data_IF_696071165137
#
_entry.id   IF_696071165137
#
_cell.length_a   1.000
_cell.length_b   1.000
_cell.length_c   1.000
_cell.angle_alpha   90.00
_cell.angle_beta   90.00
_cell.angle_gamma   90.00
#
_symmetry.space_group_name_H-M   'P 1'
#
loop_
_entity.id
_entity.type
_entity.pdbx_description
1 polymer ?
#
# COMPACT_ATOMS: atom_id res chain seq x y z
N UNK A 1 -64.72 143.31 -9.38
CA UNK A 1 -64.89 144.20 -7.88
C UNK A 1 -64.85 142.51 -6.73
N UNK A 2 -63.65 142.41 -6.16
CA UNK A 2 -63.69 140.95 -5.70
C UNK A 2 -63.83 141.40 -3.96
N UNK A 3 -65.00 141.21 -3.32
CA UNK A 3 -64.84 141.30 -1.94
C UNK A 3 -64.50 140.71 -1.19
N UNK A 4 -63.40 141.11 0.10
CA UNK A 4 -63.40 140.49 0.85
C UNK A 4 -63.95 138.99 1.78
N UNK A 5 -65.18 139.37 1.68
CA UNK A 5 -66.25 138.09 2.07
C UNK A 5 -65.99 137.14 1.25
N UNK A 6 -65.87 137.59 -0.27
CA UNK A 6 -65.69 136.24 -1.47
C UNK A 6 -64.45 135.81 -1.15
N UNK A 7 -63.50 136.71 -0.96
CA UNK A 7 -61.70 136.10 -0.71
C UNK A 7 -62.00 134.92 0.27
N UNK A 8 -63.00 135.33 1.56
CA UNK A 8 -62.70 134.76 2.52
C UNK A 8 -63.19 133.05 2.23
N UNK A 9 -64.38 133.15 1.65
CA UNK A 9 -65.19 131.94 1.60
C UNK A 9 -64.49 131.44 0.54
N UNK A 10 -63.65 131.66 -0.65
CA UNK A 10 -62.76 130.87 -1.31
C UNK A 10 -61.62 129.98 -0.78
N UNK A 11 -60.89 130.63 0.32
CA UNK A 11 -59.99 130.30 0.87
C UNK A 11 -60.25 129.30 2.25
N UNK A 12 -61.39 129.52 3.04
CA UNK A 12 -62.77 128.48 3.67
C UNK A 12 -62.53 127.14 2.83
N UNK A 13 -63.45 127.45 2.19
CA UNK A 13 -63.71 126.06 0.74
C UNK A 13 -62.41 125.43 0.22
N UNK A 14 -61.42 126.47 -0.05
CA UNK A 14 -60.23 125.30 -0.67
C UNK A 14 -59.44 124.53 0.48
N UNK A 15 -59.19 124.98 1.77
CA UNK A 15 -59.14 124.97 2.85
C UNK A 15 -59.67 123.47 3.64
N UNK A 16 -61.09 123.17 3.02
CA UNK A 16 -62.09 122.15 3.24
C UNK A 16 -62.20 121.01 2.28
N UNK A 17 -61.77 121.73 0.83
CA UNK A 17 -61.59 120.89 0.27
C UNK A 17 -60.58 119.68 -0.04
N UNK A 18 -59.33 120.20 0.34
CA UNK A 18 -58.03 119.39 0.61
C UNK A 18 -58.08 118.66 1.84
N UNK A 19 -58.88 118.94 2.95
CA UNK A 19 -58.92 117.84 3.85
C UNK A 19 -60.22 117.07 3.18
N UNK A 20 -60.93 117.30 2.64
CA UNK A 20 -62.00 115.94 2.08
C UNK A 20 -61.11 115.03 0.79
N UNK A 21 -60.42 115.33 0.17
CA UNK A 21 -59.60 114.57 -0.65
C UNK A 21 -58.41 114.13 -0.06
N UNK A 22 -57.94 114.41 0.69
CA UNK A 22 -56.87 113.27 1.92
C UNK A 22 -57.42 112.41 2.78
N UNK A 23 -58.66 112.19 2.79
CA UNK A 23 -59.48 111.85 4.14
C UNK A 23 -60.06 109.64 3.82
N UNK A 24 -58.90 109.06 4.00
CA UNK A 24 -59.91 107.82 3.71
C UNK A 24 -61.03 107.22 4.38
N UNK A 25 -61.89 106.99 3.50
CA UNK A 25 -63.26 107.06 3.98
C UNK A 25 -63.42 105.51 4.79
N UNK A 26 -62.52 104.54 5.38
CA UNK A 26 -63.05 103.40 5.89
C UNK A 26 -62.76 103.55 7.73
N UNK A 27 -62.73 104.73 8.10
CA UNK A 27 -62.54 105.55 9.23
C UNK A 27 -64.01 105.49 9.75
N UNK A 28 -64.92 105.33 9.20
CA UNK A 28 -66.85 105.78 9.32
C UNK A 28 -67.32 104.79 8.69
N UNK A 29 -67.25 103.79 7.79
CA UNK A 29 -67.79 102.98 6.79
C UNK A 29 -69.27 102.93 7.16
N UNK A 30 -69.26 102.33 8.76
CA UNK A 30 -70.60 102.23 8.76
C UNK A 30 -71.04 103.19 10.18
N UNK A 31 -71.10 104.11 10.56
CA UNK A 31 -71.98 105.50 11.01
C UNK A 31 -72.18 106.29 9.90
N UNK A 32 -73.74 106.31 10.64
CA UNK A 32 -74.42 107.61 10.54
C UNK A 32 -74.41 108.74 11.49
N UNK A 33 -74.86 109.91 10.95
CA UNK A 33 -74.85 111.17 10.89
C UNK A 33 -76.17 111.56 10.74
N UNK A 34 -76.37 113.12 11.51
CA UNK A 34 -77.70 113.81 11.27
C UNK A 34 -78.36 113.78 12.65
N UNK A 35 -79.43 114.43 12.41
CA UNK A 35 -80.43 114.40 13.59
C UNK A 35 -81.37 112.97 13.02
N UNK A 36 -81.67 112.41 12.06
CA UNK A 36 -82.06 111.31 11.60
C UNK A 36 -81.22 109.96 11.35
N UNK A 37 -80.23 110.30 11.53
CA UNK A 37 -79.20 109.24 11.03
C UNK A 37 -79.26 108.81 9.07
N UNK A 38 -79.48 110.52 8.84
CA UNK A 38 -79.64 110.56 7.13
C UNK A 38 -78.65 110.33 6.20
N UNK A 39 -77.22 110.47 6.82
CA UNK A 39 -76.07 110.90 6.21
C UNK A 39 -75.29 109.56 6.49
N UNK A 40 -74.46 108.97 5.54
CA UNK A 40 -73.04 108.24 5.77
C UNK A 40 -72.22 109.17 5.85
N UNK A 41 -71.00 108.67 6.37
CA UNK A 41 -69.77 109.51 5.95
C UNK A 41 -69.02 109.91 4.29
N UNK A 42 -69.59 108.84 3.85
CA UNK A 42 -69.75 108.97 2.01
C UNK A 42 -70.63 109.72 1.40
N UNK A 43 -71.62 109.68 1.75
CA UNK A 43 -72.85 110.81 1.98
C UNK A 43 -72.34 111.97 1.98
N UNK A 44 -71.81 112.73 3.05
CA UNK A 44 -71.55 113.74 3.51
C UNK A 44 -70.09 114.52 2.70
N UNK A 45 -69.58 113.49 2.89
CA UNK A 45 -68.74 114.04 1.69
C UNK A 45 -68.57 114.25 0.20
N UNK A 46 -69.36 113.14 0.07
CA UNK A 46 -70.34 113.84 -1.34
C UNK A 46 -71.01 115.17 -1.75
N UNK A 47 -71.46 115.26 -0.77
CA UNK A 47 -72.79 116.55 -0.05
C UNK A 47 -71.99 117.88 -0.33
N UNK A 48 -70.38 117.70 0.96
CA UNK A 48 -69.76 118.50 0.76
C UNK A 48 -68.96 119.10 -0.31
N UNK A 49 -68.47 117.73 -1.35
CA UNK A 49 -68.22 118.11 -2.55
C UNK A 49 -68.85 118.77 -3.65
N UNK A 50 -70.28 118.33 -3.80
CA UNK A 50 -71.29 119.13 -4.69
C UNK A 50 -71.33 120.77 -4.28
N UNK A 51 -71.31 120.94 -2.67
CA UNK A 51 -71.31 122.08 -2.01
C UNK A 51 -70.54 122.89 -2.93
N UNK A 52 -69.16 122.67 -2.50
CA UNK A 52 -67.66 123.10 -3.22
C UNK A 52 -67.66 123.60 -4.59
N UNK A 53 -68.51 122.97 -5.24
CA UNK A 53 -68.49 123.15 -6.83
C UNK A 53 -69.55 124.02 -6.64
N UNK A 54 -70.55 124.26 -5.74
CA UNK A 54 -71.68 125.19 -5.93
C UNK A 54 -71.21 126.88 -5.94
N UNK A 55 -70.24 126.13 -4.12
CA UNK A 55 -68.84 127.52 -3.77
C UNK A 55 -68.65 127.90 -5.29
N UNK A 56 -68.46 127.36 -5.67
CA UNK A 56 -67.09 127.64 -6.77
C UNK A 56 -67.44 128.12 -7.85
N UNK A 57 -68.76 127.74 -8.72
CA UNK A 57 -69.49 128.31 -9.40
C UNK A 57 -70.01 130.11 -8.96
N UNK A 58 -70.51 130.39 -7.69
CA UNK A 58 -70.92 131.12 -7.23
C UNK A 58 -69.37 132.33 -7.00
N UNK A 59 -68.44 131.60 -6.27
CA UNK A 59 -66.92 132.85 -6.59
C UNK A 59 -66.04 132.79 -7.78
N UNK A 60 -66.92 132.04 -8.78
CA UNK A 60 -66.07 132.27 -10.06
C UNK A 60 -66.43 133.66 -10.30
N UNK A 61 -68.15 133.92 -10.69
CA UNK A 61 -69.14 134.62 -10.87
C UNK A 61 -69.27 135.69 -10.32
N UNK A 62 -68.44 136.13 -9.74
CA UNK A 62 -68.22 137.12 -8.79
C UNK A 62 -69.37 138.44 -8.62
N UNK A 63 -69.62 138.96 -9.87
CA UNK A 63 -70.46 139.58 -9.72
C UNK A 63 -72.55 139.23 -9.91
N UNK A 64 -72.55 138.30 -10.29
CA UNK A 64 -73.60 137.59 -10.51
C UNK A 64 -74.08 136.92 -8.87
N UNK A 65 -72.70 136.52 -8.02
CA UNK A 65 -72.82 136.06 -6.99
C UNK A 65 -73.40 137.50 -5.71
N UNK A 66 -72.58 138.95 -6.07
CA UNK A 66 -72.93 140.19 -4.94
C UNK A 66 -74.08 140.59 -5.75
N UNK A 67 -75.31 140.21 -6.71
CA UNK A 67 -76.54 140.55 -7.36
C UNK A 67 -77.73 139.82 -6.41
N UNK A 68 -77.29 138.71 -6.29
CA UNK A 68 -77.88 137.66 -5.59
C UNK A 68 -78.08 137.26 -4.37
N UNK A 69 -76.82 137.87 -3.33
CA UNK A 69 -76.50 137.58 -2.04
C UNK A 69 -76.23 139.06 -1.43
N UNK A 70 -76.49 138.96 -0.28
CA UNK A 70 -76.55 139.93 0.56
C UNK A 70 -74.77 139.70 1.20
N UNK A 71 -74.26 141.29 2.10
CA UNK A 71 -72.78 140.78 3.01
C UNK A 71 -73.34 140.11 3.79
N UNK A 72 -74.60 140.34 4.50
CA UNK A 72 -74.92 138.62 5.68
C UNK A 72 -74.24 137.47 5.78
N UNK A 73 -75.49 137.14 4.35
CA UNK A 73 -75.36 135.96 4.07
C UNK A 73 -73.65 135.23 3.69
N UNK A 74 -73.22 136.01 2.90
CA UNK A 74 -71.73 135.70 2.19
C UNK A 74 -71.31 135.75 4.13
N UNK A 75 -70.93 136.31 4.95
CA UNK A 75 -70.74 136.70 6.30
C UNK A 75 -71.17 134.92 7.13
N UNK A 76 -72.08 134.80 6.53
CA UNK A 76 -72.59 133.88 7.67
C UNK A 76 -71.88 132.33 6.71
N UNK A 77 -71.77 132.25 5.38
CA UNK A 77 -70.87 131.25 4.36
C UNK A 77 -69.52 131.04 4.94
N UNK A 78 -69.02 132.09 5.07
CA UNK A 78 -67.68 132.07 5.43
C UNK A 78 -67.63 131.65 7.08
N UNK A 79 -68.54 132.27 8.06
CA UNK A 79 -68.26 131.56 9.33
C UNK A 79 -69.23 129.66 9.26
N UNK A 80 -70.02 129.47 8.68
CA UNK A 80 -70.03 128.28 8.43
C UNK A 80 -69.14 127.26 7.81
N UNK A 81 -68.34 127.45 6.99
CA UNK A 81 -67.23 127.04 6.03
C UNK A 81 -65.87 127.12 7.37
N UNK A 82 -66.08 128.09 7.63
CA UNK A 82 -64.76 128.20 9.61
C UNK A 82 -65.13 126.90 10.36
N UNK A 83 -66.29 126.63 10.58
CA UNK A 83 -66.98 125.83 11.83
C UNK A 83 -66.56 124.32 10.90
N UNK A 84 -67.17 124.10 9.67
CA UNK A 84 -66.72 122.51 9.12
C UNK A 84 -65.44 122.39 9.21
N UNK A 85 -64.46 123.25 8.43
CA UNK A 85 -63.26 123.43 8.51
C UNK A 85 -62.41 122.72 10.15
N UNK A 86 -62.99 123.36 11.52
CA UNK A 86 -62.72 123.33 12.50
C UNK A 86 -62.73 121.85 13.30
N UNK A 87 -64.16 121.12 12.73
CA UNK A 87 -64.85 120.11 13.62
C UNK A 87 -64.71 118.83 12.55
N UNK A 88 -63.97 119.39 11.35
CA UNK A 88 -63.83 118.33 9.74
C UNK A 88 -63.68 116.72 10.69
N UNK A 89 -62.87 116.48 11.94
CA UNK A 89 -62.13 115.34 12.58
C UNK A 89 -63.26 114.46 13.19
N UNK A 90 -64.42 115.30 13.06
CA UNK A 90 -65.45 114.81 14.26
C UNK A 90 -66.66 114.98 13.99
N UNK A 91 -66.97 114.69 12.89
CA UNK A 91 -68.12 114.27 11.99
C UNK A 91 -69.51 114.06 12.64
N UNK A 92 -69.39 113.82 14.24
CA UNK A 92 -70.63 113.33 14.63
C UNK A 92 -71.11 114.63 15.73
N UNK A 93 -70.27 115.11 15.86
CA UNK A 93 -70.64 116.60 16.71
C UNK A 93 -71.40 117.34 16.04
N UNK A 94 -72.87 117.95 16.96
CA UNK A 94 -73.70 119.45 16.27
C UNK A 94 -73.15 120.27 15.39
N UNK A 95 -71.88 120.51 16.37
CA UNK A 95 -70.59 122.05 15.74
C UNK A 95 -70.27 120.98 14.29
N UNK A 96 -70.50 120.13 13.53
CA UNK A 96 -70.45 119.45 12.23
C UNK A 96 -71.49 119.59 11.61
N UNK A 97 -72.36 119.10 12.05
CA UNK A 97 -73.68 118.92 11.58
C UNK A 97 -74.69 120.21 10.83
N UNK A 98 -74.92 121.12 12.26
CA UNK A 98 -75.75 122.41 12.01
C UNK A 98 -75.03 123.03 11.16
N UNK A 99 -73.46 123.58 11.20
CA UNK A 99 -73.09 124.47 9.94
C UNK A 99 -73.04 123.76 8.31
N UNK A 100 -72.98 122.26 8.25
CA UNK A 100 -73.48 121.64 7.20
C UNK A 100 -75.01 122.08 6.72
N UNK A 101 -76.00 121.64 7.33
CA UNK A 101 -77.12 121.85 6.96
C UNK A 101 -77.15 123.28 6.47
N UNK A 102 -76.52 123.82 7.73
CA UNK A 102 -76.98 125.94 7.90
C UNK A 102 -76.19 126.16 6.15
N UNK A 103 -75.15 125.65 5.88
CA UNK A 103 -74.33 126.17 4.41
C UNK A 103 -75.35 125.16 3.23
N UNK A 104 -75.95 124.29 3.59
CA UNK A 104 -76.58 123.13 2.23
C UNK A 104 -78.12 123.89 2.40
N UNK A 105 -78.80 124.98 3.13
CA UNK A 105 -79.79 125.59 2.78
C UNK A 105 -79.47 126.53 2.48
N UNK A 106 -78.44 127.49 2.87
CA UNK A 106 -78.29 128.75 2.22
C UNK A 106 -77.58 128.88 0.88
N UNK A 107 -76.97 127.54 0.25
CA UNK A 107 -76.71 127.51 -1.06
C UNK A 107 -77.64 127.55 -1.88
N UNK A 108 -78.73 126.65 -1.75
CA UNK A 108 -79.99 126.12 -2.26
C UNK A 108 -80.59 127.87 -2.67
N UNK A 109 -80.87 128.29 -1.35
CA UNK A 109 -81.58 129.47 -1.35
C UNK A 109 -81.24 130.50 -2.52
N UNK A 110 -79.78 130.50 -2.71
CA UNK A 110 -79.11 131.12 -3.67
C UNK A 110 -79.49 130.60 -5.07
N UNK A 111 -80.35 129.53 -5.07
CA UNK A 111 -80.64 128.80 -6.73
C UNK A 111 -79.18 128.62 -7.70
N UNK A 112 -77.99 128.23 -7.10
CA UNK A 112 -76.66 128.42 -7.76
C UNK A 112 -76.86 126.65 -8.91
N UNK A 113 -77.63 125.71 -8.86
CA UNK A 113 -77.66 124.83 -9.59
C UNK A 113 -78.69 124.85 -10.79
N UNK A 114 -79.31 125.85 -11.08
CA UNK A 114 -80.12 126.56 -12.41
C UNK A 114 -78.68 127.53 -12.67
N UNK A 115 -77.45 127.26 -12.82
CA UNK A 115 -76.51 128.42 -13.53
C UNK A 115 -76.44 127.43 -14.47
N UNK A 116 -76.20 128.24 -15.84
CA UNK A 116 -75.83 127.28 -17.14
C UNK A 116 -74.19 126.69 -16.76
N UNK A 117 -73.27 127.25 -15.70
CA UNK A 117 -71.87 126.62 -15.80
C UNK A 117 -71.75 125.27 -14.84
N UNK A 118 -72.81 125.41 -13.79
CA UNK A 118 -72.90 124.40 -12.93
C UNK A 118 -73.38 122.76 -13.60
N UNK A 119 -74.39 123.32 -14.67
CA UNK A 119 -74.96 122.43 -15.59
C UNK A 119 -73.81 121.49 -16.28
N UNK A 120 -72.96 122.41 -17.19
CA UNK A 120 -71.77 121.89 -17.90
C UNK A 120 -70.78 121.38 -16.94
N UNK A 121 -70.60 121.62 -15.66
CA UNK A 121 -69.69 120.47 -14.77
C UNK A 121 -70.05 119.54 -14.66
N UNK A 122 -71.54 119.12 -14.11
CA UNK A 122 -72.46 117.84 -14.25
C UNK A 122 -72.53 117.33 -15.63
N UNK A 123 -72.67 117.75 -16.67
CA UNK A 123 -72.19 117.22 -18.01
C UNK A 123 -70.97 116.28 -17.48
N UNK A 124 -70.00 116.91 -17.70
CA UNK A 124 -68.48 116.66 -17.95
C UNK A 124 -68.29 115.24 -16.88
N UNK A 125 -68.93 115.74 -15.55
CA UNK A 125 -68.82 114.31 -14.70
C UNK A 125 -69.59 113.11 -15.29
N UNK A 126 -70.74 113.74 -16.20
CA UNK A 126 -71.69 111.74 -16.30
C UNK A 126 -70.45 111.03 -17.03
N UNK A 127 -69.98 112.08 -18.17
CA UNK A 127 -69.63 111.84 -19.19
C UNK A 127 -67.86 111.35 -18.70
N UNK A 128 -67.33 111.70 -17.76
CA UNK A 128 -66.39 110.65 -16.81
C UNK A 128 -67.13 109.57 -16.10
N UNK A 129 -67.94 109.08 -15.60
CA UNK A 129 -68.59 108.06 -15.25
C UNK A 129 -68.83 107.06 -16.53
N UNK A 130 -69.38 107.47 -17.26
CA UNK A 130 -69.96 106.66 -18.99
C UNK A 130 -68.39 106.02 -19.66
N UNK A 131 -67.32 106.62 -19.49
CA UNK A 131 -66.11 106.32 -19.35
C UNK A 131 -65.33 105.30 -19.01
N UNK A 132 -65.42 105.34 -17.26
CA UNK A 132 -65.26 104.64 -16.61
C UNK A 132 -66.39 103.40 -16.92
N UNK A 133 -67.52 103.37 -16.75
CA UNK A 133 -68.64 102.17 -17.05
C UNK A 133 -67.66 101.48 -18.11
N UNK A 134 -67.14 101.83 -18.97
CA UNK A 134 -66.67 101.07 -20.55
C UNK A 134 -65.54 100.52 -20.42
N UNK A 135 -65.07 101.43 -19.47
CA UNK A 135 -63.72 100.42 -18.69
C UNK A 135 -63.38 99.53 -18.24
N UNK A 136 -64.57 99.15 -16.82
CA UNK A 136 -65.06 98.48 -16.24
C UNK A 136 -65.46 97.02 -17.05
N UNK A 137 -66.47 97.61 -18.17
CA UNK A 137 -67.05 96.13 -18.91
C UNK A 137 -65.68 95.80 -19.68
N UNK A 138 -65.24 96.59 -20.53
CA UNK A 138 -64.02 96.07 -20.73
C UNK A 138 -62.75 95.27 -20.38
N UNK A 139 -62.33 95.39 -19.07
CA UNK A 139 -61.85 94.61 -17.85
C UNK A 139 -62.67 93.28 -17.19
N UNK A 140 -63.61 93.81 -17.41
CA UNK A 140 -64.66 92.13 -16.71
C UNK A 140 -64.75 91.54 -18.39
N UNK A 141 -64.46 91.38 -19.16
CA UNK A 141 -64.59 90.80 -20.26
C UNK A 141 -63.32 90.28 -20.40
N UNK A 142 -61.88 91.12 -20.11
CA UNK A 142 -60.73 90.32 -19.63
C UNK A 142 -60.58 88.88 -18.86
N UNK A 143 -61.22 89.25 -17.29
CA UNK A 143 -61.29 88.94 -16.62
C UNK A 143 -61.97 87.61 -17.00
N UNK A 144 -63.15 87.30 -17.49
CA UNK A 144 -63.78 86.00 -17.77
C UNK A 144 -62.87 85.36 -19.16
N UNK A 145 -62.36 85.76 -19.77
CA UNK A 145 -61.54 85.45 -20.90
C UNK A 145 -60.21 84.53 -20.05
N UNK A 146 -59.47 85.53 -18.72
CA UNK A 146 -59.03 85.39 -18.53
C UNK A 146 -59.35 83.45 -17.34
N UNK A 147 -60.07 83.64 -16.65
CA UNK A 147 -60.99 83.16 -16.07
C UNK A 147 -61.26 81.60 -16.82
N UNK A 148 -61.95 81.46 -17.80
CA UNK A 148 -61.76 80.53 -18.98
C UNK A 148 -60.51 79.66 -19.43
N UNK A 149 -59.46 80.58 -19.50
CA UNK A 149 -58.44 80.06 -19.83
C UNK A 149 -57.55 79.11 -18.70
N UNK A 150 -57.68 80.02 -16.85
CA UNK A 150 -57.31 79.42 -16.45
C UNK A 150 -57.99 77.56 -15.81
N UNK A 151 -59.09 77.71 -16.09
CA UNK A 151 -60.20 76.65 -16.33
C UNK A 151 -59.77 75.62 -17.04
N UNK A 152 -59.13 75.76 -18.28
CA UNK A 152 -59.24 75.09 -19.37
C UNK A 152 -57.38 74.41 -18.62
N UNK A 153 -56.48 75.07 -18.92
CA UNK A 153 -55.25 74.70 -17.76
C UNK A 153 -54.97 73.80 -16.67
N UNK A 154 -55.91 74.52 -15.77
CA UNK A 154 -56.22 73.39 -14.54
C UNK A 154 -56.69 71.65 -15.36
N UNK A 155 -57.64 72.01 -15.66
CA UNK A 155 -58.02 70.57 -16.50
C UNK A 155 -57.21 69.60 -17.17
N UNK A 156 -56.24 70.64 -17.83
CA UNK A 156 -55.14 69.94 -18.26
C UNK A 156 -54.02 69.29 -17.25
N UNK A 157 -53.75 70.30 -16.35
CA UNK A 157 -53.32 70.17 -15.23
C UNK A 157 -53.21 68.59 -14.76
N UNK A 158 -54.39 68.58 -14.25
CA UNK A 158 -55.13 67.16 -13.08
C UNK A 158 -55.25 66.15 -14.58
N UNK A 159 -55.12 66.37 -15.90
CA UNK A 159 -55.10 64.82 -16.24
C UNK A 159 -53.51 64.46 -16.54
N UNK A 160 -52.86 65.38 -16.49
CA UNK A 160 -51.46 65.28 -16.56
C UNK A 160 -51.11 64.21 -15.17
N UNK A 161 -51.53 64.86 -13.89
CA UNK A 161 -51.41 64.99 -12.82
C UNK A 161 -52.07 63.49 -12.77
N UNK A 162 -53.05 62.95 -13.56
CA UNK A 162 -53.29 61.43 -12.82
C UNK A 162 -52.49 60.56 -14.04
N UNK A 163 -51.80 61.17 -15.00
CA UNK A 163 -51.02 60.10 -16.20
C UNK A 163 -50.03 60.06 -15.56
N UNK A 164 -49.14 61.16 -14.73
CA UNK A 164 -48.04 60.54 -13.98
C UNK A 164 -47.85 59.96 -12.61
N UNK A 165 -49.31 59.94 -11.72
CA UNK A 165 -49.32 58.79 -10.63
C UNK A 165 -49.53 57.42 -11.35
N UNK A 166 -50.00 57.37 -12.53
CA UNK A 166 -50.35 56.22 -13.00
C UNK A 166 -48.63 55.77 -13.35
N UNK A 167 -48.47 56.60 -13.90
CA UNK A 167 -46.51 56.25 -14.46
C UNK A 167 -45.76 55.85 -13.10
N UNK A 168 -46.38 56.83 -11.78
CA UNK A 168 -45.50 56.38 -10.43
C UNK A 168 -46.01 54.38 -10.22
N UNK A 169 -47.01 54.33 -10.03
CA UNK A 169 -47.35 53.28 -9.18
C UNK A 169 -46.93 52.28 -10.60
N UNK A 170 -46.44 52.48 -11.88
CA UNK A 170 -45.88 51.15 -12.46
C UNK A 170 -44.77 51.07 -12.53
N UNK A 171 -44.22 52.32 -12.29
CA UNK A 171 -42.49 52.26 -11.35
C UNK A 171 -42.43 51.66 -10.46
N UNK A 172 -43.32 51.49 -9.17
CA UNK A 172 -43.39 50.97 -7.61
C UNK A 172 -43.60 49.67 -7.96
N UNK A 173 -44.44 49.14 -9.02
CA UNK A 173 -44.59 47.32 -9.39
C UNK A 173 -43.53 46.94 -10.04
N UNK A 174 -42.47 47.89 -10.69
CA UNK A 174 -41.50 47.41 -11.48
C UNK A 174 -40.60 46.83 -10.58
N UNK A 175 -39.92 47.98 -9.50
CA UNK A 175 -38.79 48.48 -8.76
C UNK A 175 -39.31 46.95 -7.73
N UNK A 176 -40.71 46.36 -7.40
CA UNK A 176 -40.68 45.64 -6.70
C UNK A 176 -40.59 44.19 -7.38
N UNK A 177 -40.76 43.89 -8.35
CA UNK A 177 -40.74 42.93 -9.71
C UNK A 177 -38.55 42.74 -9.52
N UNK A 178 -38.27 43.66 -9.45
CA UNK A 178 -36.93 44.11 -9.65
C UNK A 178 -35.82 43.36 -8.29
N UNK A 179 -36.73 43.57 -6.98
CA UNK A 179 -36.10 43.76 -5.74
C UNK A 179 -36.68 42.07 -5.46
N UNK A 180 -37.04 41.31 -5.95
CA UNK A 180 -37.94 40.21 -6.20
C UNK A 180 -36.60 39.23 -6.36
N UNK A 181 -36.73 39.66 -8.24
CA UNK A 181 -35.43 39.30 -9.04
C UNK A 181 -34.22 38.79 -8.25
N UNK A 182 -33.67 40.23 -7.44
CA UNK A 182 -32.34 40.41 -6.72
C UNK A 182 -32.22 39.25 -5.36
N UNK A 183 -33.14 39.22 -4.73
CA UNK A 183 -33.27 38.04 -3.81
C UNK A 183 -32.98 36.91 -4.06
N UNK A 184 -34.50 36.78 -5.32
CA UNK A 184 -33.21 35.07 -5.95
C UNK A 184 -32.10 34.99 -6.58
N UNK A 185 -31.76 36.03 -7.17
CA UNK A 185 -30.18 36.12 -7.73
C UNK A 185 -29.09 35.93 -6.59
N UNK A 186 -29.44 36.07 -5.46
CA UNK A 186 -28.60 36.49 -4.23
C UNK A 186 -28.69 34.77 -3.55
N UNK A 187 -29.51 33.73 -3.27
CA UNK A 187 -29.71 32.96 -2.86
C UNK A 187 -29.28 31.87 -3.88
N UNK A 188 -29.49 32.20 -5.36
CA UNK A 188 -28.63 31.48 -6.65
C UNK A 188 -26.75 31.97 -6.31
N UNK A 189 -26.95 32.46 -6.05
CA UNK A 189 -25.19 33.25 -6.12
C UNK A 189 -24.74 31.94 -5.27
N UNK A 190 -25.56 32.34 -3.42
CA UNK A 190 -24.85 31.32 -2.61
C UNK A 190 -24.60 30.07 -2.07
N UNK A 191 -25.86 29.30 -3.06
CA UNK A 191 -25.67 28.09 -3.76
C UNK A 191 -24.43 27.69 -4.22
N UNK A 192 -24.26 28.67 -5.58
CA UNK A 192 -22.98 28.40 -6.53
C UNK A 192 -21.51 28.56 -5.56
N UNK A 193 -21.80 29.43 -4.42
CA UNK A 193 -20.71 29.39 -3.57
C UNK A 193 -20.42 28.40 -3.05
N UNK A 194 -21.63 27.52 -2.13
CA UNK A 194 -21.43 26.35 -1.69
C UNK A 194 -21.12 25.27 -2.28
N UNK A 195 -21.84 25.05 -3.86
CA UNK A 195 -21.21 23.95 -4.95
C UNK A 195 -19.94 24.14 -4.98
N UNK A 196 -19.19 25.34 -5.20
CA UNK A 196 -17.44 25.67 -5.66
C UNK A 196 -17.00 24.83 -4.31
N UNK A 197 -17.06 25.06 -3.32
CA UNK A 197 -16.43 25.01 -1.98
C UNK A 197 -16.64 23.32 -1.74
N UNK A 198 -17.67 22.61 -2.10
CA UNK A 198 -17.84 21.21 -2.05
C UNK A 198 -16.99 21.03 -3.43
N UNK A 199 -16.55 21.06 -4.94
CA UNK A 199 -16.36 20.90 -5.64
C UNK A 199 -14.47 20.57 -4.93
N UNK A 200 -14.35 21.81 -4.32
CA UNK A 200 -12.98 21.74 -4.08
C UNK A 200 -12.61 21.11 -3.04
N UNK A 201 -13.50 20.66 -2.34
CA UNK A 201 -13.18 19.51 -1.39
C UNK A 201 -12.91 18.38 -2.02
N UNK A 202 -13.69 18.23 -3.24
CA UNK A 202 -13.91 16.95 -3.53
C UNK A 202 -12.43 16.33 -4.57
N UNK A 203 -12.15 17.78 -5.18
CA UNK A 203 -10.98 17.77 -5.78
C UNK A 203 -9.87 17.31 -5.09
N UNK A 204 -9.56 17.66 -3.67
CA UNK A 204 -8.44 17.91 -3.06
C UNK A 204 -8.41 15.95 -2.74
N UNK A 205 -9.97 15.52 -1.77
CA UNK A 205 -9.85 14.01 -1.91
C UNK A 205 -9.61 13.09 -2.93
N UNK A 206 -9.73 13.85 -4.59
CA UNK A 206 -9.59 13.24 -5.25
C UNK A 206 -7.77 12.82 -5.98
N UNK A 207 -7.21 14.12 -5.51
CA UNK A 207 -5.85 13.96 -5.34
C UNK A 207 -5.27 13.25 -4.37
N UNK A 208 -5.55 13.40 -3.25
CA UNK A 208 -5.23 12.40 -2.11
C UNK A 208 -5.48 11.08 -2.42
N UNK A 209 -6.79 10.32 -3.09
CA UNK A 209 -6.99 8.98 -3.75
C UNK A 209 -5.84 8.45 -4.42
N UNK A 210 -5.43 9.39 -5.90
CA UNK A 210 -4.88 9.41 -6.49
C UNK A 210 -3.49 9.16 -6.34
N UNK A 211 -2.89 10.13 -5.26
CA UNK A 211 -1.98 9.74 -4.76
C UNK A 211 -1.46 8.01 -4.28
N UNK A 212 -2.47 7.90 -3.39
CA UNK A 212 -2.61 6.40 -2.83
C UNK A 212 -2.76 5.36 -3.59
N UNK A 213 -3.30 5.89 -5.22
CA UNK A 213 -3.62 4.28 -5.85
C UNK A 213 -1.96 4.71 -6.47
N UNK A 214 -1.41 5.29 -6.51
CA UNK A 214 -0.28 5.49 -7.12
C UNK A 214 1.42 4.71 -6.10
N UNK A 215 0.83 5.14 -5.24
CA UNK A 215 1.73 4.45 -4.05
C UNK A 215 1.33 2.96 -4.03
N UNK A 216 0.06 2.49 -3.75
CA UNK A 216 -0.73 0.97 -4.35
C UNK A 216 0.08 0.39 -5.79
N UNK A 217 -0.32 1.41 -6.54
CA UNK A 217 0.74 0.25 -7.93
C UNK A 217 1.85 0.60 -7.52
N UNK A 218 2.95 1.20 -7.05
CA UNK A 218 4.44 1.03 -6.88
C UNK A 218 4.60 0.06 -6.13
N UNK A 219 3.75 -0.15 -5.25
CA UNK A 219 3.46 -1.45 -4.08
C UNK A 219 3.55 -2.75 -4.60
N UNK A 220 2.26 -2.84 -5.65
CA UNK A 220 2.10 -4.23 -6.00
C UNK A 220 3.21 -4.53 -7.52
N UNK A 221 3.65 -3.37 -8.09
CA UNK A 221 4.70 -3.69 -9.23
C UNK A 221 6.14 -4.06 -8.30
N UNK A 222 6.27 -3.62 -7.50
CA UNK A 222 7.31 -3.89 -6.89
C UNK A 222 7.55 -5.52 -6.05
N UNK A 223 6.60 -6.03 -5.69
CA UNK A 223 5.47 -7.26 -5.31
C UNK A 223 5.55 -7.84 -6.54
N UNK A 224 5.17 -7.79 -7.73
CA UNK A 224 5.29 -8.52 -8.81
C UNK A 224 6.51 -9.01 -9.48
N UNK A 225 7.41 -8.13 -9.13
CA UNK A 225 9.21 -8.43 -9.46
C UNK A 225 9.47 -8.93 -8.47
N UNK A 226 9.49 -8.97 -7.10
CA UNK A 226 9.50 -9.75 -6.01
C UNK A 226 9.13 -11.16 -6.50
N UNK A 227 7.81 -11.39 -6.71
CA UNK A 227 7.29 -12.68 -7.10
C UNK A 227 7.72 -13.55 -8.45
N UNK A 228 8.44 -12.60 -9.55
CA UNK A 228 9.00 -13.23 -10.52
C UNK A 228 10.26 -13.89 -10.00
N UNK A 229 11.00 -13.02 -9.39
CA UNK A 229 12.37 -13.19 -8.85
C UNK A 229 12.19 -14.59 -8.53
N UNK A 230 11.29 -14.71 -7.35
CA UNK A 230 10.88 -16.21 -6.51
C UNK A 230 10.74 -17.10 -7.08
N UNK A 231 10.03 -16.99 -8.34
CA UNK A 231 9.24 -18.17 -9.16
C UNK A 231 10.20 -18.44 -10.19
N UNK A 232 11.34 -17.12 -10.72
CA UNK A 232 12.87 -18.12 -11.16
C UNK A 232 13.68 -18.98 -10.53
N UNK A 233 13.69 -18.36 -8.75
CA UNK A 233 14.67 -19.30 -7.77
C UNK A 233 13.62 -20.29 -7.91
N UNK A 234 12.41 -20.68 -7.59
CA UNK A 234 12.09 -22.00 -7.76
C UNK A 234 12.40 -23.17 -8.50
N UNK A 235 12.57 -22.22 -10.23
CA UNK A 235 12.67 -23.32 -11.18
C UNK A 235 14.01 -24.07 -10.95
N UNK A 236 14.92 -22.60 -10.92
CA UNK A 236 16.36 -23.07 -10.75
C UNK A 236 16.64 -24.26 -9.70
N UNK A 237 16.01 -24.14 -8.51
CA UNK A 237 15.85 -25.11 -7.65
C UNK A 237 15.53 -26.45 -8.00
N UNK A 238 14.38 -26.47 -8.83
CA UNK A 238 13.77 -27.46 -9.43
C UNK A 238 14.65 -28.56 -10.28
N UNK A 239 15.12 -27.78 -11.02
CA UNK A 239 16.39 -27.99 -12.04
C UNK A 239 17.75 -28.80 -11.17
N UNK A 240 17.98 -27.94 -10.25
CA UNK A 240 18.94 -28.39 -9.97
C UNK A 240 18.45 -29.72 -8.59
N UNK A 241 17.30 -30.18 -7.84
CA UNK A 241 17.07 -31.24 -7.50
C UNK A 241 17.11 -32.11 -8.19
N UNK A 242 16.47 -32.34 -9.95
CA UNK A 242 16.36 -33.10 -10.98
C UNK A 242 17.98 -33.54 -11.28
N UNK A 243 19.25 -32.53 -11.05
CA UNK A 243 20.21 -32.94 -11.37
C UNK A 243 20.95 -34.16 -10.23
N UNK A 244 20.57 -33.63 -8.90
CA UNK A 244 20.92 -34.31 -7.76
C UNK A 244 20.27 -35.52 -7.66
N UNK A 245 18.32 -35.64 -7.71
CA UNK A 245 18.07 -37.02 -8.25
C UNK A 245 18.95 -38.13 -9.31
N UNK A 246 19.14 -37.23 -10.37
CA UNK A 246 20.03 -37.89 -11.53
C UNK A 246 21.48 -38.47 -11.15
N UNK A 247 22.09 -37.40 -10.32
CA UNK A 247 23.53 -38.40 -9.44
C UNK A 247 23.41 -39.40 -8.51
N UNK A 248 22.09 -39.36 -7.89
CA UNK A 248 21.73 -39.83 -6.26
C UNK A 248 21.68 -40.96 -7.20
N UNK A 249 20.56 -41.65 -8.35
CA UNK A 249 20.37 -42.98 -9.03
C UNK A 249 21.49 -43.25 -10.07
N UNK A 250 22.44 -42.62 -10.18
CA UNK A 250 23.83 -42.89 -10.80
C UNK A 250 24.22 -43.44 -10.05
N UNK A 251 24.71 -43.07 -8.60
CA UNK A 251 25.79 -43.58 -7.68
C UNK A 251 24.45 -44.50 -6.99
N UNK A 252 23.87 -44.77 -6.97
CA UNK A 252 23.13 -46.12 -6.34
C UNK A 252 23.05 -47.17 -7.51
N UNK A 253 23.10 -46.91 -8.82
CA UNK A 253 23.26 -48.26 -9.35
C UNK A 253 25.17 -48.01 -9.69
N UNK A 254 26.21 -47.66 -9.38
CA UNK A 254 27.28 -47.45 -9.39
C UNK A 254 27.80 -48.24 -8.17
N UNK A 255 27.11 -47.99 -6.90
CA UNK A 255 27.24 -48.98 -5.76
C UNK A 255 26.55 -50.76 -6.22
N UNK A 256 25.76 -50.45 -6.68
CA UNK A 256 25.14 -51.91 -6.76
C UNK A 256 26.18 -52.63 -7.54
N UNK A 257 26.80 -51.94 -8.77
CA UNK A 257 28.15 -52.92 -9.39
C UNK A 257 28.91 -53.02 -9.04
N UNK A 258 29.49 -51.94 -8.21
CA UNK A 258 30.43 -52.67 -6.89
C UNK A 258 30.30 -53.61 -6.01
N UNK A 259 29.30 -53.70 -5.50
CA UNK A 259 28.92 -54.84 -4.67
C UNK A 259 28.93 -56.05 -5.51
N UNK A 260 28.25 -56.13 -6.73
CA UNK A 260 28.48 -57.40 -7.75
C UNK A 260 29.94 -57.62 -7.97
N UNK A 261 30.49 -56.92 -8.72
CA UNK A 261 32.17 -56.97 -8.90
C UNK A 261 32.69 -57.73 -7.68
N UNK A 262 32.61 -57.13 -6.23
CA UNK A 262 33.44 -57.34 -5.16
C UNK A 262 32.68 -58.38 -4.71
N UNK A 263 31.11 -59.10 -4.67
CA UNK A 263 31.21 -60.53 -4.40
C UNK A 263 32.18 -61.68 -5.82
N UNK A 264 31.94 -60.90 -6.71
CA UNK A 264 32.54 -61.70 -8.16
C UNK A 264 34.02 -62.22 -7.52
N UNK A 265 34.83 -61.44 -7.28
CA UNK A 265 35.97 -61.07 -6.56
C UNK A 265 36.41 -61.99 -5.18
N UNK A 266 35.44 -61.93 -4.23
CA UNK A 266 35.78 -62.59 -3.34
C UNK A 266 35.15 -64.12 -3.31
N UNK A 267 34.37 -64.88 -4.65
CA UNK A 267 34.43 -65.98 -4.72
C UNK A 267 35.26 -66.27 -5.67
N UNK A 268 35.88 -65.72 -6.83
CA UNK A 268 37.66 -65.84 -7.46
C UNK A 268 38.31 -66.27 -6.68
N UNK A 269 38.70 -65.18 -5.15
CA UNK A 269 39.81 -65.39 -4.50
C UNK A 269 39.42 -66.76 -3.77
N UNK A 270 38.79 -67.03 -3.39
CA UNK A 270 38.23 -68.20 -2.34
C UNK A 270 38.55 -69.64 -3.45
N UNK A 271 38.07 -69.67 -4.30
CA UNK A 271 38.67 -70.92 -5.89
C UNK A 271 39.65 -70.63 -5.59
N UNK A 272 40.65 -69.84 -5.51
CA UNK A 272 42.03 -69.69 -5.97
C UNK A 272 42.46 -69.77 -4.79
N UNK A 273 42.72 -69.83 -3.18
CA UNK A 273 43.09 -70.59 -1.97
C UNK A 273 42.53 -72.40 -2.06
N UNK A 274 41.18 -72.18 -2.84
CA UNK A 274 41.08 -73.56 -2.41
C UNK A 274 42.17 -74.51 -3.39
N UNK A 275 42.40 -74.00 -4.21
CA UNK A 275 43.27 -74.61 -5.36
C UNK A 275 44.69 -74.97 -5.31
N UNK A 276 44.82 -73.34 -4.65
CA UNK A 276 46.34 -73.70 -3.94
C UNK A 276 46.60 -74.50 -2.76
N UNK A 277 45.56 -75.00 -2.30
CA UNK A 277 45.87 -75.51 -0.78
C UNK A 277 45.81 -77.11 -1.14
N UNK A 278 45.07 -77.31 -2.28
CA UNK A 278 44.97 -78.95 -2.82
C UNK A 278 46.57 -79.14 -4.10
N UNK A 279 47.02 -78.10 -4.39
CA UNK A 279 48.35 -78.21 -5.36
C UNK A 279 49.52 -78.53 -4.35
N UNK A 280 49.52 -78.01 -3.16
CA UNK A 280 50.55 -77.91 -1.94
C UNK A 280 50.53 -79.11 -1.65
N UNK A 281 49.43 -79.85 -1.22
CA UNK A 281 49.50 -81.09 -0.23
C UNK A 281 49.79 -82.48 -1.39
N UNK A 282 49.30 -82.52 -2.82
CA UNK A 282 49.76 -83.27 -3.90
C UNK A 282 51.14 -83.05 -4.10
N UNK A 283 51.27 -82.31 -4.35
CA UNK A 283 52.48 -82.44 -5.05
C UNK A 283 54.03 -82.94 -3.97
N UNK A 284 53.85 -82.38 -2.28
CA UNK A 284 54.62 -82.50 -1.69
C UNK A 284 55.04 -84.29 -1.12
N UNK A 285 53.62 -84.78 -1.46
CA UNK A 285 53.55 -86.08 -0.64
C UNK A 285 53.85 -87.38 -1.70
N UNK A 286 53.98 -87.39 -3.14
CA UNK A 286 54.40 -87.65 -4.43
C UNK A 286 55.78 -87.54 -4.40
N UNK A 287 56.76 -86.29 -4.19
CA UNK A 287 57.72 -86.16 -4.55
C UNK A 287 58.73 -87.05 -3.98
N UNK A 288 58.46 -87.53 -2.07
CA UNK A 288 59.11 -87.76 -1.06
C UNK A 288 58.97 -89.69 -0.96
N UNK A 289 57.74 -89.68 -1.43
CA UNK A 289 57.77 -91.63 -1.45
C UNK A 289 58.37 -91.63 -2.94
N UNK A 290 58.31 -91.46 -4.01
CA UNK A 290 58.85 -91.46 -5.23
C UNK A 290 60.26 -91.60 -5.21
N UNK A 291 61.19 -90.59 -4.26
CA UNK A 291 62.69 -90.80 -3.89
C UNK A 291 63.33 -91.98 -3.42
N UNK A 292 62.44 -92.76 -2.61
CA UNK A 292 62.33 -93.62 -1.66
C UNK A 292 62.40 -94.85 -2.52
N UNK A 293 61.30 -94.97 -3.51
CA UNK A 293 60.83 -96.27 -4.44
C UNK A 293 62.27 -96.03 -5.80
N UNK A 294 62.15 -95.16 -5.95
CA UNK A 294 63.65 -95.25 -6.70
C UNK A 294 64.97 -95.55 -6.16
N UNK A 295 65.48 -95.18 -4.97
CA UNK A 295 66.61 -96.10 -4.14
C UNK A 295 66.20 -97.52 -3.57
N UNK A 296 64.88 -98.14 -3.50
CA UNK A 296 64.21 -99.17 -3.40
C UNK A 296 64.92 -99.82 -4.55
N UNK A 297 64.27 -99.26 -5.43
CA UNK A 297 64.60 -100.31 -7.33
C UNK A 297 66.28 -100.52 -7.19
N UNK A 298 66.91 -99.10 -7.06
CA UNK A 298 68.38 -99.86 -6.99
C UNK A 298 68.89 -100.48 -6.33
N UNK A 299 68.47 -100.69 -5.08
CA UNK A 299 68.54 -101.72 -4.36
C UNK A 299 68.71 -103.00 -4.08
N UNK A 300 67.41 -102.99 -4.76
CA UNK A 300 66.74 -104.40 -4.72
C UNK A 300 66.88 -105.05 -5.91
N UNK A 301 67.85 -104.28 -6.98
CA UNK A 301 68.31 -105.11 -8.41
C UNK A 301 69.41 -106.25 -7.91
N UNK A 302 68.79 -107.42 -8.24
CA UNK A 302 69.50 -109.16 -8.00
C UNK A 302 70.86 -109.12 -8.83
N UNK A 303 70.36 -108.52 -9.79
CA UNK A 303 71.77 -108.25 -10.70
C UNK A 303 73.13 -107.72 -9.87
N UNK A 304 72.66 -106.80 -8.83
CA UNK A 304 74.28 -106.66 -7.94
C UNK A 304 74.36 -107.25 -6.52
N UNK A 305 73.67 -108.23 -6.61
CA UNK A 305 73.77 -109.28 -4.86
C UNK A 305 74.25 -110.52 -5.40
N UNK A 306 73.79 -110.43 -6.45
CA UNK A 306 73.77 -112.44 -7.15
C UNK A 306 75.59 -112.59 -7.34
N UNK A 307 76.41 -111.71 -7.71
CA UNK A 307 77.39 -111.91 -8.16
C UNK A 307 78.78 -112.08 -6.47
N UNK A 308 78.87 -111.51 -5.65
CA UNK A 308 79.12 -111.47 -4.76
C UNK A 308 78.48 -113.27 -3.57
N UNK A 309 77.43 -113.47 -4.30
CA UNK A 309 77.07 -114.86 -3.74
C UNK A 309 77.88 -115.89 -4.25
N UNK A 310 77.83 -115.72 -5.77
CA UNK A 310 78.43 -116.93 -6.63
C UNK A 310 80.16 -117.10 -6.37
N UNK A 311 80.87 -115.71 -6.14
CA UNK A 311 82.24 -115.53 -5.76
C UNK A 311 82.49 -115.99 -4.57
N UNK A 312 81.58 -116.10 -3.75
CA UNK A 312 81.74 -116.48 -2.28
C UNK A 312 81.60 -118.40 -2.47
N UNK A 313 80.91 -119.01 -3.25
CA UNK A 313 80.32 -120.48 -2.99
C UNK A 313 81.69 -121.02 -3.92
N UNK A 314 81.97 -120.22 -5.02
CA UNK A 314 83.27 -120.59 -5.64
C UNK A 314 84.92 -120.75 -5.26
N UNK A 315 84.90 -119.90 -4.35
CA UNK A 315 85.97 -119.84 -3.60
C UNK A 315 85.81 -120.95 -2.42
N UNK A 316 85.34 -121.07 -1.58
CA UNK A 316 84.78 -122.32 -0.89
C UNK A 316 85.39 -123.55 -1.54
N UNK A 317 84.53 -123.73 -2.73
CA UNK A 317 84.95 -124.72 -4.08
C UNK A 317 86.11 -125.00 -3.97
N UNK A 318 86.90 -124.12 -4.51
CA UNK A 318 88.30 -124.07 -4.51
C UNK A 318 89.28 -124.50 -3.44
N UNK A 319 89.00 -123.85 -2.69
CA UNK A 319 89.21 -124.26 -1.08
C UNK A 319 89.29 -125.99 -0.81
N UNK A 320 88.01 -126.31 -1.46
CA UNK A 320 87.67 -127.86 -1.00
C UNK A 320 88.82 -128.71 -1.59
N UNK A 321 88.78 -127.91 -2.99
CA UNK A 321 89.75 -128.77 -4.19
C UNK A 321 91.61 -128.47 -4.39
N UNK A 322 91.56 -127.63 -3.52
CA UNK A 322 93.25 -127.25 -2.78
C UNK A 322 93.77 -128.29 -1.71
N UNK A 323 92.44 -128.47 -1.54
CA UNK A 323 92.63 -129.55 0.51
C UNK A 323 93.26 -130.71 -0.12
N UNK A 324 92.40 -131.22 -1.43
CA UNK A 324 92.14 -132.86 -1.52
C UNK A 324 93.39 -132.78 -2.36
N UNK A 325 93.84 -131.84 -3.00
CA UNK A 325 95.46 -131.68 -3.68
C UNK A 325 96.60 -131.73 -3.28
N UNK A 326 96.31 -131.45 -1.92
CA UNK A 326 97.50 -131.39 -1.27
C UNK A 326 98.05 -132.87 -0.58
N UNK A 327 96.41 -133.57 -0.72
CA UNK A 327 96.88 -134.87 0.09
C UNK A 327 97.33 -135.62 -0.83
N UNK A 328 97.07 -135.73 -1.67
CA UNK A 328 97.13 -136.86 -2.82
C UNK A 328 98.92 -137.26 -3.81
N UNK A 329 99.88 -135.46 -3.46
CA UNK A 329 101.08 -135.90 -4.15
C UNK A 329 102.03 -135.93 -3.35
N UNK A 330 102.65 -137.15 -3.24
CA UNK A 330 104.22 -136.73 -2.66
C UNK A 330 104.94 -135.74 -3.15
N UNK A 331 105.41 -135.13 -1.90
CA UNK A 331 106.89 -134.10 -2.91
C UNK A 331 107.82 -133.28 -1.89
N UNK A 332 108.15 -132.98 -1.62
CA UNK A 332 109.62 -131.87 -1.41
C UNK A 332 108.69 -131.22 -0.36
N UNK A 333 109.26 -130.95 1.32
CA UNK A 333 108.52 -130.20 2.21
C UNK A 333 108.18 -128.85 1.66
N UNK A 334 109.10 -128.45 1.44
CA UNK A 334 108.58 -126.66 1.00
C UNK A 334 107.35 -126.43 -0.54
N UNK A 335 107.66 -127.60 -1.02
CA UNK A 335 105.89 -127.81 -2.20
C UNK A 335 104.93 -127.70 -1.00
N UNK A 336 104.74 -128.58 -0.52
CA UNK A 336 103.60 -128.66 0.51
C UNK A 336 103.44 -127.57 1.55
N UNK A 337 104.18 -126.80 2.25
CA UNK A 337 103.84 -125.84 2.57
C UNK A 337 103.16 -124.47 2.01
N UNK A 338 104.25 -124.74 1.03
CA UNK A 338 103.20 -123.56 0.01
C UNK A 338 102.47 -123.73 -0.73
N UNK A 339 101.61 -125.23 -0.60
CA UNK A 339 100.15 -125.30 -0.67
C UNK A 339 99.49 -125.19 -0.31
N UNK A 340 99.83 -125.56 1.40
CA UNK A 340 98.40 -125.06 2.68
C UNK A 340 98.28 -123.77 3.24
N UNK A 341 99.80 -122.75 2.43
CA UNK A 341 99.08 -121.37 2.45
C UNK A 341 98.03 -120.90 1.47
N UNK A 342 97.65 -121.44 0.62
CA UNK A 342 96.57 -120.93 -0.43
C UNK A 342 95.32 -121.11 0.29
N UNK A 343 95.13 -122.11 1.16
CA UNK A 343 93.64 -122.18 1.59
C UNK A 343 93.01 -121.06 2.79
N UNK A 344 93.82 -120.36 3.48
CA UNK A 344 93.68 -119.11 4.35
C UNK A 344 92.62 -118.23 3.79
N UNK A 345 93.75 -117.70 2.23
CA UNK A 345 93.34 -116.73 1.23
C UNK A 345 92.15 -117.16 0.60
N UNK A 346 91.74 -118.16 0.21
CA UNK A 346 90.28 -118.17 -0.26
C UNK A 346 88.97 -118.30 0.88
N UNK A 347 89.32 -118.83 1.84
CA UNK A 347 88.44 -118.47 2.57
C UNK A 347 88.00 -117.23 3.11
N UNK A 348 88.66 -116.45 3.58
CA UNK A 348 89.02 -114.77 3.69
C UNK A 348 88.63 -113.93 2.50
N UNK A 349 88.49 -114.15 1.18
CA UNK A 349 87.63 -114.03 -0.18
C UNK A 349 86.10 -114.55 0.21
N UNK A 350 86.06 -115.37 0.39
CA UNK A 350 84.37 -116.07 0.53
C UNK A 350 83.77 -115.25 1.52
N UNK A 351 84.38 -114.91 2.94
CA UNK A 351 84.00 -114.43 4.25
C UNK A 351 83.47 -112.97 4.14
N UNK A 352 84.33 -112.45 3.10
CA UNK A 352 84.35 -110.89 2.59
C UNK A 352 83.19 -110.70 1.82
N UNK A 353 83.09 -111.97 0.70
CA UNK A 353 81.95 -111.92 0.06
C UNK A 353 81.10 -112.34 0.73
N UNK A 354 80.55 -112.59 1.28
CA UNK A 354 79.44 -113.52 2.35
C UNK A 354 79.06 -111.65 3.17
N UNK A 355 79.78 -110.89 3.71
CA UNK A 355 79.31 -109.90 4.60
C UNK A 355 79.15 -109.12 3.68
N UNK A 356 79.57 -108.81 2.57
CA UNK A 356 78.91 -107.36 1.59
C UNK A 356 77.43 -108.18 0.91
N UNK A 357 77.14 -109.29 1.04
CA UNK A 357 75.61 -109.42 0.38
C UNK A 357 74.66 -109.39 1.66
N UNK A 358 75.03 -109.47 3.11
CA UNK A 358 74.63 -109.19 3.65
C UNK A 358 73.95 -107.77 3.90
N UNK A 359 75.28 -106.77 3.68
CA UNK A 359 75.22 -105.87 3.59
C UNK A 359 73.87 -104.75 2.85
N UNK A 360 74.05 -105.58 2.14
CA UNK A 360 73.52 -104.84 0.67
C UNK A 360 72.05 -105.20 0.39
N UNK A 361 71.90 -106.94 1.49
CA UNK A 361 70.19 -106.68 1.39
C UNK A 361 69.59 -105.94 2.94
N UNK A 362 70.21 -105.54 3.57
CA UNK A 362 69.73 -104.83 4.55
C UNK A 362 69.11 -103.11 4.15
N UNK A 363 70.36 -102.79 3.58
CA UNK A 363 69.67 -101.45 2.87
C UNK A 363 68.85 -101.48 1.92
N UNK A 364 68.59 -102.51 1.13
CA UNK A 364 67.47 -103.00 0.28
C UNK A 364 65.86 -102.94 1.03
N UNK A 365 66.21 -103.54 2.42
CA UNK A 365 64.75 -103.62 3.83
C UNK A 365 64.50 -102.18 4.28
N UNK A 366 65.60 -101.34 4.77
CA UNK A 366 65.34 -100.62 4.93
C UNK A 366 65.21 -99.29 4.00
N UNK A 367 64.95 -98.97 2.74
CA UNK A 367 64.51 -98.80 1.68
C UNK A 367 62.84 -98.74 1.51
N UNK A 368 62.82 -100.20 1.26
CA UNK A 368 61.40 -100.69 1.35
C UNK A 368 60.59 -100.52 2.49
N UNK A 369 60.89 -100.44 3.63
CA UNK A 369 60.32 -99.92 5.12
C UNK A 369 59.91 -98.44 4.55
N UNK A 370 61.18 -97.68 4.98
CA UNK A 370 60.61 -95.94 4.24
C UNK A 370 60.06 -95.77 3.46
N UNK A 371 59.95 -96.41 2.33
CA UNK A 371 59.11 -96.38 1.31
C UNK A 371 57.62 -96.31 1.54
N UNK A 372 57.70 -97.23 2.16
CA UNK A 372 55.79 -97.86 3.26
C UNK A 372 55.07 -97.01 4.01
N UNK A 373 56.61 -96.37 5.10
CA UNK A 373 55.88 -95.99 5.99
C UNK A 373 55.55 -94.05 5.45
N UNK A 374 56.54 -93.50 4.02
CA UNK A 374 56.46 -92.60 3.57
C UNK A 374 54.66 -92.16 2.94
N UNK A 375 54.59 -93.51 2.37
CA UNK A 375 52.96 -93.91 1.90
C UNK A 375 52.09 -93.67 2.70
N UNK A 376 52.39 -94.52 3.98
CA UNK A 376 51.26 -94.32 4.94
C UNK A 376 51.07 -92.82 6.06
N UNK A 377 52.05 -92.25 5.90
CA UNK A 377 52.41 -90.86 6.43
C UNK A 377 51.17 -89.98 5.84
N UNK A 378 50.99 -90.04 4.21
CA UNK A 378 50.21 -89.34 3.74
C UNK A 378 49.02 -89.94 3.84
N UNK A 379 48.33 -90.85 3.69
CA UNK A 379 47.06 -91.74 3.90
C UNK A 379 47.02 -91.38 5.45
N UNK A 380 47.48 -91.32 6.49
CA UNK A 380 47.19 -91.03 7.68
C UNK A 380 46.71 -89.86 8.16
N UNK A 381 47.87 -88.82 7.45
CA UNK A 381 47.65 -87.22 7.50
C UNK A 381 46.20 -87.08 7.04
N UNK A 382 45.57 -87.25 5.81
CA UNK A 382 44.74 -86.94 5.49
C UNK A 382 43.21 -87.57 6.62
N UNK A 383 43.82 -88.51 6.84
CA UNK A 383 42.26 -89.08 8.18
C UNK A 383 42.71 -88.29 9.42
N UNK A 384 43.69 -88.16 9.71
CA UNK A 384 44.15 -87.05 10.92
C UNK A 384 43.18 -85.82 11.51
N UNK A 385 43.72 -85.26 9.58
CA UNK A 385 42.92 -83.74 9.34
C UNK A 385 41.70 -83.60 9.52
N UNK A 386 40.85 -85.17 8.64
CA UNK A 386 39.76 -85.07 8.75
C UNK A 386 38.59 -85.73 10.29
N UNK A 387 39.24 -85.77 11.07
CA UNK A 387 38.68 -85.97 12.30
C UNK A 387 39.01 -85.45 13.84
N UNK A 388 40.10 -84.39 13.58
CA UNK A 388 40.95 -84.17 14.62
C UNK A 388 40.16 -82.89 15.26
N UNK A 389 39.77 -82.52 16.47
CA UNK A 389 39.48 -81.76 17.38
C UNK A 389 40.62 -80.59 17.78
N UNK A 390 40.72 -79.31 18.18
CA UNK A 390 40.90 -78.24 18.01
C UNK A 390 43.18 -78.33 18.47
N UNK A 391 43.08 -79.21 19.53
CA UNK A 391 44.59 -79.42 19.92
C UNK A 391 45.30 -80.49 18.84
N UNK A 392 46.07 -80.23 17.97
CA UNK A 392 46.07 -81.21 16.71
C UNK A 392 47.64 -81.42 17.41
N UNK A 393 47.74 -82.47 18.45
CA UNK A 393 48.97 -82.77 18.99
C UNK A 393 49.24 -84.01 19.22
N UNK A 394 48.50 -85.07 18.57
CA UNK A 394 48.32 -86.41 17.81
C UNK A 394 48.90 -86.24 16.78
N UNK A 395 48.17 -85.60 15.63
CA UNK A 395 48.72 -84.96 13.98
C UNK A 395 50.27 -84.79 14.36
N UNK A 396 50.85 -83.48 15.27
CA UNK A 396 51.99 -83.26 15.07
C UNK A 396 53.33 -84.05 15.98
N UNK A 397 52.58 -85.10 16.85
CA UNK A 397 53.14 -86.38 17.53
C UNK A 397 53.88 -87.42 16.25
N UNK A 398 52.20 -87.79 15.81
CA UNK A 398 52.99 -88.80 14.32
C UNK A 398 53.45 -87.94 13.12
N UNK A 399 53.47 -86.92 12.92
CA UNK A 399 54.13 -86.58 11.83
C UNK A 399 55.79 -86.43 12.68
N UNK A 400 55.61 -86.02 13.31
CA UNK A 400 57.25 -86.30 14.44
C UNK A 400 57.95 -87.34 14.56
N UNK A 401 57.51 -88.52 14.88
CA UNK A 401 57.78 -89.53 15.19
C UNK A 401 58.42 -90.48 13.59
N UNK A 402 57.41 -90.44 12.31
CA UNK A 402 57.54 -90.59 11.59
C UNK A 402 58.54 -90.07 10.57
N UNK A 403 58.80 -88.54 10.91
CA UNK A 403 59.86 -88.10 10.33
C UNK A 403 61.16 -88.56 11.07
N UNK A 404 61.81 -88.86 12.53
CA UNK A 404 62.64 -89.33 12.85
C UNK A 404 62.57 -90.80 12.42
N UNK A 405 62.24 -91.34 12.07
CA UNK A 405 62.18 -93.19 11.96
C UNK A 405 62.78 -92.52 10.38
N UNK A 406 62.01 -91.99 9.32
CA UNK A 406 62.93 -91.66 7.94
C UNK A 406 64.08 -91.06 8.27
N UNK A 407 65.02 -90.68 8.85
CA UNK A 407 66.18 -90.28 9.10
C UNK A 407 67.02 -90.55 9.73
N UNK A 408 66.67 -92.00 10.31
CA UNK A 408 67.84 -92.98 10.83
C UNK A 408 69.17 -93.67 9.72
N UNK A 409 69.71 -93.86 10.21
CA UNK A 409 70.90 -94.76 9.55
C UNK A 409 70.20 -96.45 8.68
N UNK A 410 70.47 -96.12 7.86
CA UNK A 410 70.30 -97.80 7.27
C UNK A 410 71.27 -98.78 7.62
N UNK A 411 72.31 -98.45 7.70
CA UNK A 411 73.62 -99.58 8.39
C UNK A 411 73.52 -100.16 9.78
N UNK A 412 72.32 -100.22 10.62
CA UNK A 412 72.50 -100.59 12.06
C UNK A 412 71.95 -101.96 12.22
N UNK A 413 73.05 -102.64 12.95
CA UNK A 413 72.30 -104.23 13.87
C UNK A 413 70.90 -104.28 14.30
N UNK A 414 69.61 -104.05 13.51
CA UNK A 414 68.66 -104.31 14.49
C UNK A 414 68.65 -106.00 15.84
N UNK A 415 69.63 -105.36 16.72
CA UNK A 415 69.43 -106.02 17.79
C UNK A 415 67.90 -106.03 18.27
N UNK A 416 67.17 -107.10 18.63
CA UNK A 416 66.07 -107.55 18.93
C UNK A 416 66.37 -106.88 21.17
N UNK A 417 65.86 -105.49 20.90
CA UNK A 417 65.71 -105.14 22.53
C UNK A 417 64.28 -105.21 23.03
N UNK A 418 64.01 -106.67 23.40
CA UNK A 418 62.64 -107.36 24.21
C UNK A 418 63.26 -106.74 25.48
N UNK A 419 62.78 -105.49 25.63
CA UNK A 419 62.43 -105.82 27.04
C UNK A 419 60.95 -105.35 26.90
N UNK A 420 59.60 -105.50 28.31
CA UNK A 420 59.67 -106.61 28.74
C UNK A 420 58.12 -106.40 28.74
N UNK A 421 57.03 -107.19 28.63
CA UNK A 421 55.84 -107.42 29.21
C UNK A 421 55.59 -108.94 28.61
N UNK A 422 56.02 -109.91 29.50
CA UNK A 422 55.38 -110.66 29.89
C UNK A 422 54.81 -110.80 31.27
N UNK A 423 53.48 -110.66 31.40
CA UNK A 423 52.87 -110.58 32.98
C UNK A 423 51.15 -110.38 32.12
N UNK A 424 50.69 -111.16 31.57
CA UNK A 424 48.91 -110.51 31.19
C UNK A 424 48.39 -112.17 30.80
N UNK A 425 49.08 -113.07 30.17
CA UNK A 425 48.94 -114.25 28.75
C UNK A 425 48.51 -114.99 29.67
N UNK A 426 48.39 -115.51 31.04
CA UNK A 426 48.18 -116.80 31.87
C UNK A 426 46.29 -116.53 32.48
N UNK A 427 46.65 -115.40 32.93
CA UNK A 427 45.14 -114.93 33.45
C UNK A 427 44.01 -115.37 32.51
N UNK A 428 43.95 -114.72 31.41
CA UNK A 428 43.15 -114.64 30.54
C UNK A 428 42.75 -115.93 29.90
N UNK A 429 43.70 -116.64 29.75
CA UNK A 429 43.58 -118.50 29.62
C UNK A 429 43.37 -118.99 30.22
N UNK A 430 43.40 -118.95 31.98
CA UNK A 430 42.61 -119.70 32.89
C UNK A 430 41.39 -119.11 33.07
N UNK A 431 41.39 -118.09 33.11
CA UNK A 431 39.92 -117.33 33.12
C UNK A 431 39.08 -117.71 32.19
N UNK A 432 39.33 -117.74 30.68
CA UNK A 432 38.42 -119.13 29.70
C UNK A 432 38.44 -120.08 30.18
N UNK A 433 39.25 -120.97 30.76
CA UNK A 433 39.21 -121.88 30.52
C UNK A 433 38.30 -122.17 31.90
N UNK A 434 38.25 -121.56 32.88
CA UNK A 434 37.53 -121.56 33.61
C UNK A 434 35.29 -121.71 33.40
N UNK A 435 35.46 -120.22 32.50
CA UNK A 435 34.33 -120.15 31.89
C UNK A 435 33.71 -121.44 31.45
N UNK A 436 34.62 -122.22 30.20
CA UNK A 436 34.21 -123.33 29.87
C UNK A 436 33.73 -124.45 30.85
N UNK A 437 34.23 -124.71 31.41
CA UNK A 437 34.03 -125.47 32.59
C UNK A 437 32.57 -125.05 33.30
N UNK A 438 32.56 -123.98 33.52
CA UNK A 438 30.94 -124.22 34.51
C UNK A 438 30.25 -123.57 33.41
N UNK A 439 30.36 -123.44 31.55
CA UNK A 439 29.22 -123.90 30.72
C UNK A 439 29.00 -125.50 30.73
N UNK A 440 30.13 -126.32 31.06
CA UNK A 440 30.27 -127.45 30.54
C UNK A 440 29.78 -128.45 31.80
N UNK A 441 29.63 -127.72 33.14
CA UNK A 441 28.42 -128.43 34.41
C UNK A 441 27.62 -128.03 34.15
N UNK A 442 26.99 -127.20 33.71
CA UNK A 442 25.72 -126.45 33.77
C UNK A 442 24.56 -126.92 33.03
N UNK A 443 25.06 -128.16 32.01
CA UNK A 443 24.15 -128.63 30.63
C UNK A 443 23.83 -130.41 30.95
N UNK A 444 24.62 -130.78 31.96
CA UNK A 444 24.07 -132.12 33.05
C UNK A 444 22.91 -132.18 33.85
N UNK A 445 21.97 -131.70 33.53
CA UNK A 445 20.58 -131.78 34.34
C UNK A 445 19.75 -130.87 33.88
N UNK A 446 18.77 -131.39 32.60
CA UNK A 446 17.41 -131.69 32.37
C UNK A 446 17.47 -131.80 31.18
#
# INVERSE_FOLDING_TARGET
MNTDSIKQIREQRDKLSEKVKETSYSQFKDKTFGSESEYSYKGLMGGLKAMFTDITTLTKETRKFIKISSYGERTQMVNHLSQLNAYFSQPNTSQFITPYESLKKLLRDLNVRAFSERQIEFENEIDSITRLQLQVDQDLKKIRKLTASIKTQQEKIDAQFETQTEKLTQIDEAIEKITDQQSDLKIQADRYIDLIQKLAERDTKASEHLESITTSLNEAQSSEKLIKNFAQTVERRDKQLEEIEERATANDKALEDYELERKKILNEAKDLIASAKNALNYKTAEGISAAFQEQYVIAKDKWKSIPWLIVACAFVLIAIGLGIWVLSVPGTLNIIVGRISLIPIALLVAFFSGREYVKQKNIAEDYAYKMVLSKAIVGFSEQLKKHGTESNEEYIHYIKRALEEIHKDPLRSRSLNASRNSNNSIAEVVGAAERIIAITKGSSEF
#
